data_IF_500186782590
#
_entry.id   IF_500186782590
#
_cell.length_a   1.000
_cell.length_b   1.000
_cell.length_c   1.000
_cell.angle_alpha   90.00
_cell.angle_beta   90.00
_cell.angle_gamma   90.00
#
_symmetry.space_group_name_H-M   'P 1'
#
loop_
_entity.id
_entity.type
_entity.pdbx_description
1 polymer ?
#
# COMPACT_ATOMS: atom_id res chain seq x y z
N UNK A 1 -0.32 -19.23 5.68
CA UNK A 1 -0.97 -18.85 7.19
C UNK A 1 -2.36 -18.76 7.08
N UNK A 2 -3.46 -18.71 8.00
CA UNK A 2 -4.72 -18.72 8.17
C UNK A 2 -5.05 -16.99 8.23
N UNK A 3 -5.98 -16.86 7.45
CA UNK A 3 -6.03 -14.66 7.46
C UNK A 3 -5.97 -14.73 8.96
N UNK A 4 -4.84 -13.24 9.27
CA UNK A 4 -5.13 -12.80 10.83
C UNK A 4 -6.22 -11.74 11.04
N UNK A 5 -6.54 -11.83 12.65
CA UNK A 5 -7.86 -10.90 12.14
C UNK A 5 -7.29 -9.35 12.28
N UNK A 6 -6.22 -8.91 12.69
CA UNK A 6 -5.78 -8.17 12.32
C UNK A 6 -6.09 -7.09 10.57
N UNK A 7 -6.59 -8.05 10.08
CA UNK A 7 -6.46 -7.75 8.60
C UNK A 7 -7.76 -7.25 7.98
N UNK A 8 -8.42 -8.88 8.27
CA UNK A 8 -10.22 -9.05 8.35
C UNK A 8 -10.43 -9.85 9.10
N UNK A 9 -11.86 -9.98 10.01
CA UNK A 9 -12.57 -10.87 10.48
C UNK A 9 -12.97 -12.18 9.41
N UNK A 10 -12.19 -13.20 9.20
CA UNK A 10 -12.26 -14.18 8.38
C UNK A 10 -13.80 -14.89 8.29
N UNK A 11 -14.33 -14.95 9.66
CA UNK A 11 -15.35 -15.68 9.69
C UNK A 11 -16.74 -15.06 9.52
N UNK A 12 -16.65 -14.18 9.17
CA UNK A 12 -17.67 -12.77 8.64
C UNK A 12 -17.57 -12.90 7.11
N UNK A 13 -16.86 -13.99 6.75
CA UNK A 13 -16.39 -14.20 4.90
C UNK A 13 -16.38 -15.32 4.13
N UNK A 14 -15.91 -16.16 5.28
CA UNK A 14 -15.43 -17.84 5.11
C UNK A 14 -16.98 -18.37 5.10
N UNK A 15 -17.05 -18.71 4.10
CA UNK A 15 -17.74 -20.22 3.57
C UNK A 15 -16.90 -21.84 2.95
N UNK A 16 -17.57 -22.64 3.55
CA UNK A 16 -16.58 -24.25 3.04
C UNK A 16 -17.53 -24.28 1.27
N UNK A 17 -18.52 -23.67 0.97
CA UNK A 17 -19.26 -24.18 0.03
C UNK A 17 -18.32 -23.51 -1.41
N UNK A 18 -18.01 -24.84 -2.30
CA UNK A 18 -17.79 -24.30 -3.70
C UNK A 18 -18.53 -23.11 -4.37
N UNK A 19 -19.78 -23.35 -4.15
CA UNK A 19 -20.53 -22.22 -5.07
C UNK A 19 -20.87 -21.01 -4.11
N UNK A 20 -20.10 -20.74 -3.33
CA UNK A 20 -20.14 -19.81 -1.88
C UNK A 20 -19.79 -17.62 -2.71
N UNK A 21 -19.56 -18.25 -3.79
CA UNK A 21 -18.85 -16.98 -4.54
C UNK A 21 -20.81 -16.20 -4.67
N UNK A 22 -21.87 -16.84 -4.86
CA UNK A 22 -23.13 -16.47 -5.39
C UNK A 22 -23.33 -15.56 -3.89
N UNK A 23 -22.91 -15.68 -2.68
CA UNK A 23 -23.49 -15.00 -1.50
C UNK A 23 -22.20 -14.05 -1.03
N UNK A 24 -21.03 -13.76 -1.95
CA UNK A 24 -20.00 -12.55 -1.70
C UNK A 24 -18.89 -13.07 -0.66
N UNK A 25 -18.58 -14.89 -0.37
CA UNK A 25 -18.14 -15.27 0.39
C UNK A 25 -16.41 -16.27 -0.25
N UNK A 26 -16.00 -16.11 0.39
CA UNK A 26 -14.84 -16.49 0.20
C UNK A 26 -14.18 -18.16 0.53
N UNK A 27 -14.11 -19.21 0.17
CA UNK A 27 -13.61 -20.16 0.39
C UNK A 27 -12.47 -21.02 0.90
N UNK A 28 -11.42 -19.69 0.53
CA UNK A 28 -10.07 -19.85 1.17
C UNK A 28 -9.62 -19.03 2.06
N UNK A 29 -9.19 -19.76 3.07
CA UNK A 29 -8.82 -19.30 4.13
C UNK A 29 -7.31 -19.03 4.48
N UNK A 30 -6.02 -19.40 4.09
CA UNK A 30 -4.65 -19.11 4.01
C UNK A 30 -4.48 -18.46 2.68
N UNK A 31 -3.64 -17.18 3.47
CA UNK A 31 -2.73 -16.59 2.84
C UNK A 31 -1.22 -16.36 3.36
N UNK A 32 -0.27 -15.34 2.31
CA UNK A 32 0.76 -15.08 2.72
C UNK A 32 0.59 -13.48 3.11
N UNK A 33 1.14 -12.69 4.14
CA UNK A 33 1.36 -11.76 4.54
C UNK A 33 2.51 -11.46 4.82
N UNK A 34 2.91 -9.61 4.34
CA UNK A 34 3.97 -9.40 4.61
C UNK A 34 4.45 -8.59 6.14
N UNK A 35 5.09 -9.05 7.23
CA UNK A 35 4.83 -8.28 8.11
C UNK A 35 5.78 -6.93 8.67
N UNK A 36 5.18 -5.83 9.18
CA UNK A 36 5.04 -4.51 9.21
C UNK A 36 4.56 -3.67 7.82
N UNK A 37 3.47 -4.03 6.97
CA UNK A 37 3.37 -3.52 5.93
C UNK A 37 3.05 -1.73 6.25
N UNK A 38 2.32 -1.74 7.66
CA UNK A 38 1.99 -0.35 7.57
C UNK A 38 3.03 0.47 8.33
N UNK A 39 3.98 0.05 8.23
CA UNK A 39 5.50 0.56 9.04
C UNK A 39 6.55 1.21 7.84
N UNK A 40 6.68 2.87 8.33
CA UNK A 40 7.39 3.56 6.96
C UNK A 40 8.46 4.50 7.91
N UNK A 41 10.25 4.79 7.12
CA UNK A 41 10.73 5.60 8.33
C UNK A 41 9.98 6.86 7.10
N UNK A 42 8.87 7.96 7.47
CA UNK A 42 8.69 9.13 6.97
C UNK A 42 9.88 10.14 7.24
N UNK A 43 10.77 10.16 8.57
CA UNK A 43 11.55 10.70 8.27
C UNK A 43 12.65 11.24 7.29
N UNK A 44 13.25 9.67 7.40
CA UNK A 44 14.27 9.26 5.66
C UNK A 44 13.76 9.33 5.24
N UNK A 45 12.61 9.62 4.63
CA UNK A 45 11.97 9.96 3.20
C UNK A 45 11.70 11.52 3.18
N UNK A 46 11.56 11.75 3.85
CA UNK A 46 11.53 13.33 4.46
C UNK A 46 9.53 13.90 3.83
N UNK A 47 8.86 12.89 4.15
CA UNK A 47 7.05 12.47 3.79
C UNK A 47 6.59 12.74 4.97
N UNK A 48 5.63 13.97 5.30
CA UNK A 48 4.76 14.20 6.99
C UNK A 48 4.14 12.66 6.94
N UNK A 49 3.87 12.76 8.35
CA UNK A 49 3.13 11.86 8.81
C UNK A 49 1.53 11.55 8.15
N UNK A 50 1.20 13.06 8.50
CA UNK A 50 0.07 13.10 7.77
C UNK A 50 -0.17 12.69 5.89
N UNK A 51 0.66 13.07 5.41
CA UNK A 51 0.55 12.34 3.84
C UNK A 51 0.79 11.07 4.07
N UNK A 52 1.09 10.26 4.34
CA UNK A 52 1.67 9.00 5.19
C UNK A 52 0.62 8.16 5.59
N UNK A 53 -0.45 8.60 5.60
CA UNK A 53 -1.61 7.80 6.45
C UNK A 53 -2.68 7.54 5.12
N UNK A 54 -2.74 8.42 4.55
CA UNK A 54 -3.15 7.98 2.75
C UNK A 54 -2.73 7.51 1.71
N UNK A 55 -1.43 7.54 1.95
CA UNK A 55 -0.37 6.63 1.28
C UNK A 55 -0.51 5.49 1.35
N UNK A 56 -0.83 4.77 -0.30
CA UNK A 56 -0.88 3.23 -0.35
C UNK A 56 0.70 2.31 0.60
N UNK A 57 0.45 1.44 1.26
CA UNK A 57 1.72 0.70 1.58
C UNK A 57 2.49 0.17 1.07
N UNK A 58 2.15 -0.11 -0.23
CA UNK A 58 2.83 -0.71 -1.16
C UNK A 58 3.89 0.36 -2.43
N UNK A 59 3.23 1.52 -2.08
CA UNK A 59 4.17 2.95 -2.41
C UNK A 59 4.94 2.99 -1.30
N UNK A 60 5.28 2.89 -0.28
CA UNK A 60 5.69 2.70 0.82
C UNK A 60 7.27 2.01 0.88
N UNK A 61 6.35 0.30 0.37
CA UNK A 61 6.97 -0.77 0.44
C UNK A 61 8.47 -0.45 -0.99
N UNK A 62 8.11 0.47 -2.04
CA UNK A 62 9.04 0.65 -3.14
C UNK A 62 9.62 1.58 -3.03
N UNK A 63 9.52 2.64 -2.22
CA UNK A 63 10.76 3.45 -1.49
C UNK A 63 11.37 2.87 -0.54
N UNK A 64 10.96 2.18 0.39
CA UNK A 64 12.35 0.76 1.05
C UNK A 64 13.00 0.15 0.78
N UNK A 65 12.49 -0.65 0.05
CA UNK A 65 12.63 -1.96 -0.19
C UNK A 65 14.07 -1.55 -2.00
N UNK A 66 13.53 -0.20 -2.65
CA UNK A 66 14.24 0.45 -4.00
C UNK A 66 15.63 1.19 -3.27
N UNK A 67 15.24 2.07 -2.29
CA UNK A 67 16.49 2.46 -1.14
C UNK A 67 17.56 1.10 -0.72
N UNK A 68 17.19 0.36 -0.57
CA UNK A 68 17.82 -0.76 -0.14
C UNK A 68 18.25 -1.61 -0.77
N UNK A 69 17.86 -1.88 -2.16
CA UNK A 69 18.45 -2.50 -3.20
C UNK A 69 19.63 -1.26 -4.07
N UNK A 70 19.62 -0.05 -4.25
CA UNK A 70 20.41 0.79 -4.26
C UNK A 70 21.50 1.02 -3.58
N UNK A 71 21.05 0.96 -2.20
CA UNK A 71 22.50 0.70 -1.33
C UNK A 71 23.47 -0.46 -1.09
N UNK A 72 22.56 -1.71 -1.28
CA UNK A 72 23.22 -2.77 -1.26
C UNK A 72 24.41 -2.96 -2.62
N UNK A 73 23.61 -2.31 -3.85
CA UNK A 73 24.29 -2.03 -5.22
C UNK A 73 25.76 -1.02 -4.75
N UNK A 74 25.83 -0.48 -3.74
CA UNK A 74 26.58 0.65 -3.39
C UNK A 74 26.81 1.78 -3.79
N UNK A 75 25.50 2.21 -4.54
CA UNK A 75 24.61 3.12 -4.97
C UNK A 75 24.50 3.93 -4.27
N UNK A 76 24.95 5.65 -4.09
CA UNK A 76 24.82 6.75 -3.44
C UNK A 76 24.01 8.02 -3.96
N UNK A 77 23.31 8.20 -3.53
CA UNK A 77 22.39 9.25 -4.20
C UNK A 77 23.31 10.23 -5.07
N UNK A 78 24.36 11.17 -5.20
CA UNK A 78 25.43 11.40 -5.43
C UNK A 78 25.78 11.01 -6.94
N UNK A 79 26.05 9.36 -6.37
CA UNK A 79 26.52 9.10 -7.80
C UNK A 79 24.86 8.78 -8.79
N UNK A 80 23.57 8.18 -8.23
CA UNK A 80 22.47 8.41 -8.97
C UNK A 80 21.68 10.05 -9.82
N UNK A 81 22.41 10.76 -8.91
CA UNK A 81 22.30 12.38 -9.46
C UNK A 81 22.68 12.81 -11.15
N UNK A 82 24.00 11.81 -11.22
CA UNK A 82 24.87 12.25 -12.23
C UNK A 82 24.91 10.72 -13.34
N UNK A 83 23.90 10.46 -13.04
CA UNK A 83 23.15 8.79 -13.96
C UNK A 83 22.43 9.26 -14.79
N UNK A 84 22.38 8.52 -15.90
CA UNK A 84 21.45 8.50 -16.71
C UNK A 84 20.09 7.09 -16.12
N UNK A 85 19.71 7.07 -14.81
CA UNK A 85 19.16 6.01 -14.50
C UNK A 85 17.44 6.25 -14.41
N UNK A 86 17.20 5.00 -14.82
CA UNK A 86 15.33 4.53 -14.71
C UNK A 86 15.08 3.98 -13.49
N UNK A 87 13.45 3.94 -13.79
CA UNK A 87 13.24 3.11 -12.65
C UNK A 87 11.74 2.59 -13.26
N UNK A 88 11.46 1.29 -13.17
CA UNK A 88 10.37 0.67 -13.77
C UNK A 88 9.83 -0.09 -12.40
N UNK A 89 8.59 -0.39 -12.49
CA UNK A 89 7.68 -0.74 -10.58
C UNK A 89 6.37 -1.68 -11.83
N UNK A 90 6.11 -2.34 -11.45
CA UNK A 90 5.36 -3.63 -11.30
C UNK A 90 4.37 -3.27 -10.85
N UNK A 91 3.16 -2.74 -10.85
CA UNK A 91 1.86 -2.58 -9.87
C UNK A 91 0.62 -2.63 -10.36
N UNK A 92 -0.29 -3.37 -9.92
CA UNK A 92 -1.49 -3.57 -9.74
C UNK A 92 -2.66 -2.22 -8.87
N UNK A 93 -3.84 -2.35 -9.31
CA UNK A 93 -4.37 -1.54 -8.82
C UNK A 93 -4.81 -1.36 -7.41
N UNK A 94 -4.69 -0.41 -6.61
CA UNK A 94 -4.98 -0.33 -5.35
C UNK A 94 -5.98 0.21 -5.42
N UNK A 95 -6.62 -0.84 -3.81
CA UNK A 95 -8.18 -1.00 -3.27
C UNK A 95 -7.87 -0.15 -1.76
N UNK A 96 -6.59 0.40 -1.59
CA UNK A 96 -6.06 0.87 -0.30
C UNK A 96 -7.29 1.79 0.20
N UNK A 97 -7.57 2.88 -0.75
CA UNK A 97 -8.23 3.94 -0.96
C UNK A 97 -10.07 3.61 -0.48
N UNK A 98 -10.30 2.27 -0.53
CA UNK A 98 -11.97 2.36 -0.46
C UNK A 98 -11.97 1.64 0.71
N UNK A 99 -11.33 1.42 1.20
CA UNK A 99 -11.11 1.20 3.05
C UNK A 99 -11.08 2.30 3.91
N UNK A 100 -10.66 3.00 3.57
CA UNK A 100 -10.75 4.33 4.12
C UNK A 100 -12.36 5.26 4.15
N UNK A 101 -13.12 4.39 3.13
CA UNK A 101 -14.19 5.55 2.90
C UNK A 101 -15.43 4.87 3.93
N UNK A 102 -14.93 4.19 4.56
CA UNK A 102 -15.79 4.09 5.97
C UNK A 102 -16.04 4.94 6.90
N UNK A 103 -15.29 5.89 7.35
CA UNK A 103 -14.74 7.15 8.39
C UNK A 103 -14.34 8.61 8.11
N UNK A 104 -14.49 8.95 6.03
CA UNK A 104 -14.21 10.38 6.12
C UNK A 104 -15.30 10.88 6.64
N UNK A 105 -15.55 11.55 7.52
CA UNK A 105 -16.35 12.42 7.85
C UNK A 105 -15.70 13.96 7.32
N UNK A 106 -16.60 14.89 5.89
CA UNK A 106 -16.49 15.78 5.83
C UNK A 106 -15.19 16.56 5.89
N UNK A 107 -14.01 16.36 4.60
CA UNK A 107 -13.00 17.51 4.81
C UNK A 107 -12.39 17.26 3.07
N UNK A 108 -13.55 17.94 2.50
CA UNK A 108 -13.40 17.91 1.04
C UNK A 108 -12.68 19.11 0.63
N UNK A 109 -11.57 19.14 0.35
CA UNK A 109 -10.22 20.19 -0.53
C UNK A 109 -11.20 20.53 -1.56
N UNK A 110 -11.82 21.84 -1.65
CA UNK A 110 -12.20 21.64 -3.57
C UNK A 110 -11.29 22.14 -4.48
N UNK A 111 -11.14 21.41 -5.32
CA UNK A 111 -10.60 21.71 -6.55
C UNK A 111 -11.29 23.03 -7.02
N UNK A 112 -10.93 24.42 -7.25
CA UNK A 112 -10.67 25.36 -8.07
C UNK A 112 -9.98 24.82 -9.21
N UNK A 113 -10.94 24.51 -10.18
CA UNK A 113 -10.50 24.44 -11.57
C UNK A 113 -10.44 25.46 -11.81
N UNK A 114 -8.78 26.28 -12.33
CA UNK A 114 -8.47 27.47 -13.16
C UNK A 114 -9.09 27.11 -14.19
N UNK A 115 -9.66 27.82 -14.61
CA UNK A 115 -10.86 28.26 -16.23
C UNK A 115 -9.63 29.57 -16.55
N UNK A 116 -9.63 29.56 -18.15
CA UNK A 116 -9.12 30.25 -18.87
C UNK A 116 -9.07 31.63 -18.42
#
# INVERSE_FOLDING_TARGET
AEVPFLRWDLNTYYDPDPDCWKSFKVNCRHCSFIHGLEMFDTKFFRISPAETKGCDPMQRQILEVGYTALANAGRTVKSLLQSLTAVYVGCHSSEFNLVDAGEAEAGGCEQRSAGT
#
